data_IF_561942316643
#
_entry.id   IF_561942316643
#
_cell.length_a   1.000
_cell.length_b   1.000
_cell.length_c   1.000
_cell.angle_alpha   90.00
_cell.angle_beta   90.00
_cell.angle_gamma   90.00
#
_symmetry.space_group_name_H-M   'P 1'
#
loop_
_entity.id
_entity.type
_entity.pdbx_description
1 polymer ?
#
# COMPACT_ATOMS: atom_id res chain seq x y z
N UNK A 1 22.80 16.66 36.95
CA UNK A 1 23.69 16.98 35.54
C UNK A 1 22.50 17.74 34.37
N UNK A 2 22.91 18.55 34.00
CA UNK A 2 22.53 18.95 32.33
C UNK A 2 20.86 18.91 32.58
N UNK A 3 20.40 20.17 32.67
CA UNK A 3 18.67 19.89 32.19
C UNK A 3 18.65 20.09 30.74
N UNK A 4 19.62 19.95 29.72
CA UNK A 4 18.58 20.65 28.30
C UNK A 4 18.33 19.07 27.59
N UNK A 5 17.48 19.18 27.82
CA UNK A 5 16.44 17.95 26.60
C UNK A 5 17.27 17.99 25.07
N UNK A 6 18.05 16.28 25.10
CA UNK A 6 18.56 16.66 23.96
C UNK A 6 16.97 16.18 22.76
N UNK A 7 17.53 17.04 21.56
CA UNK A 7 16.34 17.00 20.24
C UNK A 7 17.04 16.40 19.37
N UNK A 8 16.47 15.23 18.66
CA UNK A 8 17.52 14.85 17.00
C UNK A 8 16.88 15.98 16.45
N UNK A 9 17.56 16.53 15.88
CA UNK A 9 17.41 16.71 13.95
C UNK A 9 17.63 16.17 12.75
N UNK A 10 16.99 16.13 11.71
CA UNK A 10 16.68 15.21 10.60
C UNK A 10 18.18 15.05 9.99
N UNK A 11 19.18 15.94 10.65
CA UNK A 11 20.63 15.45 10.25
C UNK A 11 20.97 14.87 11.42
N UNK A 12 21.04 14.91 11.94
CA UNK A 12 21.85 13.97 13.26
C UNK A 12 21.34 12.86 13.20
N UNK A 13 19.65 12.44 12.57
CA UNK A 13 18.78 10.94 12.18
C UNK A 13 19.95 10.36 10.72
N UNK A 14 20.43 10.90 9.97
CA UNK A 14 21.13 10.70 8.73
C UNK A 14 22.32 10.67 9.58
N UNK A 15 23.47 10.86 9.96
CA UNK A 15 24.75 10.38 10.12
C UNK A 15 24.56 9.43 11.62
N UNK A 16 23.99 9.76 12.54
CA UNK A 16 23.76 8.84 13.49
C UNK A 16 23.62 7.51 12.72
N UNK A 17 22.13 7.09 12.10
CA UNK A 17 21.55 5.88 12.21
C UNK A 17 22.50 4.93 11.33
N UNK A 18 23.44 5.22 11.13
CA UNK A 18 24.80 4.15 10.47
C UNK A 18 25.51 4.01 12.25
N UNK A 19 25.66 4.68 12.53
CA UNK A 19 26.35 4.37 13.65
C UNK A 19 25.68 3.46 14.79
N UNK A 20 24.71 3.00 14.89
CA UNK A 20 23.49 1.95 15.71
C UNK A 20 24.61 0.81 15.36
N UNK A 21 25.29 0.54 14.29
CA UNK A 21 25.83 -0.79 14.69
C UNK A 21 26.85 -1.06 14.86
N UNK A 22 27.67 -0.19 15.42
CA UNK A 22 29.06 -0.33 15.48
C UNK A 22 29.73 -1.08 16.54
N UNK A 23 30.90 -1.13 16.49
CA UNK A 23 31.36 -2.02 17.94
C UNK A 23 31.69 -1.77 19.06
N UNK A 24 31.47 -1.84 20.31
CA UNK A 24 31.33 -1.52 21.53
C UNK A 24 32.85 -0.25 21.49
N UNK A 25 34.18 -1.17 21.37
CA UNK A 25 35.25 -0.56 21.31
C UNK A 25 35.40 1.23 20.33
N UNK A 26 34.40 1.11 19.53
CA UNK A 26 34.02 2.48 18.41
C UNK A 26 33.64 3.13 19.40
N UNK A 27 31.93 2.89 20.20
CA UNK A 27 31.70 3.69 20.98
C UNK A 27 31.67 3.95 22.17
N UNK A 28 33.04 3.49 22.58
CA UNK A 28 34.00 3.99 24.16
C UNK A 28 34.68 5.08 23.60
N UNK A 29 35.04 5.59 22.28
CA UNK A 29 35.96 6.76 21.76
C UNK A 29 34.99 7.94 21.56
N UNK A 30 33.67 7.81 21.57
CA UNK A 30 32.69 8.71 21.00
C UNK A 30 32.53 9.82 22.52
N UNK A 31 32.30 11.13 21.55
CA UNK A 31 31.52 12.39 22.98
C UNK A 31 30.72 12.00 23.43
N UNK A 32 30.82 11.93 24.87
CA UNK A 32 28.86 11.80 25.32
C UNK A 32 27.07 12.25 24.65
N UNK A 33 27.77 13.39 23.88
CA UNK A 33 26.62 14.09 23.46
C UNK A 33 25.85 13.23 22.07
N UNK A 34 27.35 12.51 21.49
CA UNK A 34 26.96 11.54 20.41
C UNK A 34 25.96 10.38 21.05
N UNK A 35 26.87 9.48 21.85
CA UNK A 35 26.01 8.44 23.12
C UNK A 35 25.00 8.80 23.31
N UNK A 36 23.94 9.97 23.60
CA UNK A 36 22.74 10.53 24.22
C UNK A 36 21.98 10.19 23.15
N UNK A 37 22.54 10.93 22.00
CA UNK A 37 21.54 11.06 21.38
C UNK A 37 21.88 9.69 20.31
N UNK A 38 22.17 8.58 20.32
CA UNK A 38 22.77 7.15 19.79
C UNK A 38 21.35 6.66 20.66
N UNK A 39 21.07 6.57 22.06
CA UNK A 39 20.25 6.27 22.70
C UNK A 39 18.63 6.38 22.54
N UNK A 40 18.60 7.97 22.19
CA UNK A 40 17.19 8.27 21.94
C UNK A 40 16.91 7.61 20.50
N UNK A 41 17.82 7.51 19.23
CA UNK A 41 17.53 7.38 17.98
C UNK A 41 17.48 5.71 18.23
N UNK A 42 18.02 4.73 18.89
CA UNK A 42 18.10 3.39 18.94
C UNK A 42 16.37 2.73 19.58
N UNK A 43 15.77 4.09 20.79
CA UNK A 43 14.64 3.40 21.48
C UNK A 43 13.31 4.35 20.63
N UNK A 44 13.78 5.38 19.90
CA UNK A 44 12.59 5.46 18.48
C UNK A 44 12.78 4.40 17.27
N UNK A 45 13.80 3.44 16.95
CA UNK A 45 13.59 2.77 16.37
C UNK A 45 12.96 1.58 16.54
N UNK A 46 13.16 1.37 18.00
CA UNK A 46 12.27 0.10 18.91
C UNK A 46 11.14 -0.03 18.78
N UNK A 47 10.97 1.31 18.64
CA UNK A 47 9.27 1.58 18.84
C UNK A 47 8.58 1.64 17.31
N UNK A 48 9.41 1.96 16.51
CA UNK A 48 8.73 1.62 15.08
C UNK A 48 8.54 0.50 15.18
N UNK A 49 10.00 -0.52 14.77
CA UNK A 49 9.20 -1.45 15.01
C UNK A 49 7.98 -2.37 15.29
N UNK A 50 7.91 -2.26 16.76
CA UNK A 50 7.02 -2.61 17.26
C UNK A 50 5.44 -2.03 16.74
N UNK A 51 5.64 -1.06 16.60
CA UNK A 51 3.98 -1.01 16.01
C UNK A 51 3.74 -1.29 14.59
N UNK A 52 4.92 -1.90 14.05
CA UNK A 52 4.56 -2.63 12.76
C UNK A 52 4.31 -3.82 13.22
N UNK A 53 4.73 -4.76 13.71
CA UNK A 53 4.54 -6.00 14.34
C UNK A 53 3.03 -6.20 14.85
N UNK A 54 1.99 -5.09 15.42
CA UNK A 54 0.85 -5.01 16.22
C UNK A 54 0.12 -4.89 14.59
N UNK A 55 0.50 -3.95 13.45
CA UNK A 55 -0.43 -3.79 12.10
C UNK A 55 -0.31 -5.34 11.55
N UNK A 56 0.51 -5.83 11.55
CA UNK A 56 0.90 -7.22 10.52
C UNK A 56 -0.05 -8.08 11.89
N UNK A 57 -0.01 -8.53 12.74
CA UNK A 57 -0.84 -9.49 13.46
C UNK A 57 -2.43 -8.62 12.93
N UNK A 58 -2.92 -7.81 12.95
CA UNK A 58 -4.11 -7.22 12.59
C UNK A 58 -4.48 -7.55 11.19
N UNK A 59 -3.61 -7.47 10.28
CA UNK A 59 -4.28 -7.97 8.79
C UNK A 59 -3.71 -9.16 8.67
N UNK A 60 -3.05 -10.06 9.49
CA UNK A 60 -3.14 -11.81 9.49
C UNK A 60 -4.52 -12.05 10.53
N UNK A 61 -4.71 -11.54 11.40
CA UNK A 61 -5.99 -12.00 12.09
C UNK A 61 -7.43 -11.77 10.97
N UNK A 62 -6.90 -10.39 10.54
CA UNK A 62 -7.97 -10.03 9.50
C UNK A 62 -8.35 -10.94 8.25
N UNK A 63 -7.74 -11.55 7.70
CA UNK A 63 -7.53 -12.01 6.53
C UNK A 63 -7.93 -13.39 6.99
N UNK A 64 -7.50 -14.10 8.01
CA UNK A 64 -8.45 -15.53 8.69
C UNK A 64 -9.57 -15.41 8.85
N UNK A 65 -10.08 -14.43 9.62
CA UNK A 65 -11.95 -14.04 9.61
C UNK A 65 -12.52 -14.07 8.13
N UNK A 66 -11.96 -13.44 7.20
CA UNK A 66 -12.52 -13.47 5.73
C UNK A 66 -12.03 -14.80 5.32
N UNK A 67 -10.90 -15.64 4.44
CA UNK A 67 -10.69 -16.98 4.61
C UNK A 67 -12.03 -17.59 5.25
N UNK A 68 -12.19 -18.35 6.73
CA UNK A 68 -13.46 -18.90 7.83
C UNK A 68 -14.58 -17.95 7.32
N UNK A 69 -14.55 -17.18 6.99
CA UNK A 69 -15.96 -16.39 6.81
C UNK A 69 -16.69 -16.96 5.14
N UNK A 70 -15.87 -16.78 3.76
CA UNK A 70 -16.20 -17.96 2.80
C UNK A 70 -16.51 -19.08 2.52
N UNK A 71 -18.02 -19.13 2.18
CA UNK A 71 -18.76 -19.95 2.43
C UNK A 71 -18.08 -21.29 1.17
N UNK A 72 -17.45 -22.43 1.42
CA UNK A 72 -17.31 -23.23 0.41
C UNK A 72 -17.28 -22.94 -0.79
N UNK A 73 -16.51 -21.89 -1.50
CA UNK A 73 -16.63 -21.53 -3.08
C UNK A 73 -17.25 -22.40 -3.89
N UNK A 74 -16.87 -23.99 -3.73
CA UNK A 74 -17.46 -24.68 -4.63
C UNK A 74 -19.11 -24.98 -4.97
N UNK A 75 -19.70 -24.24 -3.84
CA UNK A 75 -20.91 -25.34 -3.39
C UNK A 75 -22.21 -23.74 -4.37
N UNK A 76 -21.54 -22.90 -4.13
CA UNK A 76 -21.89 -21.58 -4.34
C UNK A 76 -21.61 -21.20 -6.13
N UNK A 77 -20.60 -21.36 -6.45
CA UNK A 77 -19.78 -21.10 -7.99
C UNK A 77 -20.88 -22.06 -8.85
N UNK A 78 -21.07 -22.93 -8.68
CA UNK A 78 -22.03 -23.78 -9.60
C UNK A 78 -23.74 -23.27 -9.80
N UNK A 79 -24.71 -23.04 -8.64
CA UNK A 79 -25.59 -22.34 -9.33
C UNK A 79 -25.52 -21.03 -9.43
N UNK A 80 -24.67 -20.32 -8.56
CA UNK A 80 -25.03 -18.73 -9.39
C UNK A 80 -24.40 -18.52 -11.10
N UNK A 81 -23.79 -19.44 -11.81
CA UNK A 81 -23.05 -19.41 -13.24
C UNK A 81 -24.17 -19.36 -14.23
N UNK A 82 -25.24 -20.26 -13.86
CA UNK A 82 -26.42 -19.99 -14.81
C UNK A 82 -27.73 -19.22 -15.13
N UNK A 83 -27.63 -18.81 -13.60
CA UNK A 83 -28.44 -17.22 -13.97
C UNK A 83 -27.59 -15.95 -14.55
N UNK A 84 -26.12 -15.84 -13.98
CA UNK A 84 -25.91 -14.74 -14.78
C UNK A 84 -24.77 -14.65 -15.81
N UNK A 85 -24.50 -15.73 -16.42
CA UNK A 85 -24.80 -16.25 -17.83
C UNK A 85 -25.41 -15.28 -18.62
N UNK A 86 -27.11 -15.43 -18.71
CA UNK A 86 -27.47 -14.49 -19.37
C UNK A 86 -27.75 -12.79 -19.39
N UNK A 87 -27.51 -12.94 -18.11
CA UNK A 87 -27.20 -11.33 -18.10
C UNK A 87 -26.03 -10.83 -18.23
N UNK A 88 -24.74 -11.52 -18.26
CA UNK A 88 -24.26 -10.89 -19.03
C UNK A 88 -23.89 -10.99 -20.32
N UNK A 89 -24.01 -12.42 -21.39
CA UNK A 89 -24.71 -12.03 -22.52
C UNK A 89 -25.04 -11.27 -22.87
N UNK A 90 -26.32 -10.39 -22.14
CA UNK A 90 -27.12 -9.78 -22.62
C UNK A 90 -26.25 -8.21 -22.75
N UNK A 91 -25.51 -8.13 -21.28
CA UNK A 91 -24.61 -6.89 -20.91
C UNK A 91 -23.88 -6.49 -22.10
N UNK A 92 -23.07 -7.86 -22.66
CA UNK A 92 -21.36 -7.95 -23.54
C UNK A 92 -22.68 -7.19 -24.97
N UNK A 93 -23.75 -7.94 -25.58
CA UNK A 93 -24.04 -7.76 -26.64
C UNK A 93 -24.57 -6.13 -27.01
N UNK A 94 -25.18 -5.85 -25.59
CA UNK A 94 -25.44 -4.27 -25.90
C UNK A 94 -24.38 -3.43 -25.57
N UNK A 95 -23.65 -3.95 -24.93
CA UNK A 95 -21.92 -2.92 -24.79
C UNK A 95 -21.41 -3.16 -26.25
N UNK A 96 -21.54 -4.13 -27.13
CA UNK A 96 -21.20 -4.54 -28.63
C UNK A 96 -21.16 -3.18 -29.87
N UNK A 97 -22.98 -3.34 -29.11
CA UNK A 97 -23.93 -2.27 -30.09
C UNK A 97 -23.68 -1.14 -29.98
N UNK A 98 -23.47 -0.32 -28.74
CA UNK A 98 -22.96 0.85 -28.19
C UNK A 98 -21.93 0.88 -28.78
N UNK A 99 -20.99 0.28 -28.76
CA UNK A 99 -19.46 0.90 -29.18
C UNK A 99 -19.80 0.99 -30.78
N UNK A 100 -20.14 -0.11 -31.75
CA UNK A 100 -20.53 -0.05 -32.93
C UNK A 100 -21.19 1.25 -33.17
N UNK A 101 -22.46 1.64 -33.07
CA UNK A 101 -23.15 2.62 -32.94
C UNK A 101 -21.97 3.85 -33.04
N UNK A 102 -21.32 4.47 -31.37
CA UNK A 102 -19.88 5.19 -30.96
C UNK A 102 -19.23 5.44 -32.49
N UNK A 103 -18.79 4.29 -32.73
CA UNK A 103 -17.77 4.17 -33.80
C UNK A 103 -18.13 4.88 -35.09
N UNK A 104 -19.32 4.21 -35.32
CA UNK A 104 -20.48 4.72 -36.57
C UNK A 104 -20.42 6.97 -36.61
N UNK A 105 -20.99 6.59 -35.51
CA UNK A 105 -21.41 8.42 -35.01
C UNK A 105 -19.84 9.18 -35.18
N UNK A 106 -18.80 8.50 -34.33
CA UNK A 106 -17.61 9.11 -35.11
C UNK A 106 -17.24 9.43 -36.11
N UNK A 107 -17.32 8.67 -36.75
CA UNK A 107 -16.81 8.30 -38.32
C UNK A 107 -17.76 9.43 -39.16
N UNK A 108 -19.25 9.72 -38.98
CA UNK A 108 -20.12 10.38 -39.80
C UNK A 108 -19.52 12.28 -39.10
N UNK A 109 -19.21 12.40 -38.02
CA UNK A 109 -18.67 12.83 -37.37
C UNK A 109 -17.70 14.14 -38.12
N UNK A 110 -16.16 12.65 -38.37
CA UNK A 110 -15.08 13.44 -39.48
C UNK A 110 -15.40 13.45 -40.99
N UNK A 111 -16.40 12.64 -41.29
CA UNK A 111 -16.83 12.73 -42.90
C UNK A 111 -17.43 14.13 -42.71
N UNK A 112 -18.70 14.81 -41.40
CA UNK A 112 -18.94 15.97 -42.22
C UNK A 112 -17.76 17.23 -42.19
N UNK A 113 -16.79 17.04 -40.69
CA UNK A 113 -15.73 18.13 -40.92
C UNK A 113 -14.62 18.01 -42.19
N UNK A 114 -14.49 16.84 -43.05
CA UNK A 114 -13.45 17.04 -44.10
C UNK A 114 -14.13 17.54 -44.90
N UNK A 115 -15.79 17.81 -44.81
CA UNK A 115 -16.85 18.34 -46.06
C UNK A 115 -16.74 19.75 -46.22
N UNK A 116 -16.81 20.28 -44.76
CA UNK A 116 -16.94 21.98 -44.75
C UNK A 116 -15.76 22.98 -44.75
N UNK A 117 -14.59 22.34 -45.51
CA UNK A 117 -13.54 22.77 -45.88
C UNK A 117 -13.56 22.62 -47.41
#
# INVERSE_FOLDING_TARGET
MSKHKVVLTAQDRKELTPLLHITKAERELMPQEILDKLEILAKEKEQEENEFQDLEQIIEESLHIVESLAPNADITHKALKKRHIKDYLWWQTNYRIFLAQRKAQRARRKCYKNKSN
#
